data_IF_319921537014
#
_entry.id   IF_319921537014
#
_cell.length_a   1.000
_cell.length_b   1.000
_cell.length_c   1.000
_cell.angle_alpha   90.00
_cell.angle_beta   90.00
_cell.angle_gamma   90.00
#
_symmetry.space_group_name_H-M   'P 1'
#
loop_
_entity.id
_entity.type
_entity.pdbx_description
1 polymer ?
#
# COMPACT_ATOMS: atom_id res chain seq x y z
N UNK A 1 3.24 -25.21 20.20
CA UNK A 1 1.39 -25.46 19.88
C UNK A 1 1.17 -24.56 18.84
N UNK A 2 1.26 -23.43 18.76
CA UNK A 2 0.69 -22.50 17.99
C UNK A 2 1.59 -22.49 16.58
N UNK A 3 2.82 -22.64 16.69
CA UNK A 3 3.41 -22.40 15.10
C UNK A 3 3.15 -24.04 14.73
N UNK A 4 2.98 -25.17 15.23
CA UNK A 4 2.84 -25.96 14.65
C UNK A 4 1.70 -26.45 13.53
N UNK A 5 0.86 -25.66 13.69
CA UNK A 5 -0.34 -24.88 12.89
C UNK A 5 -0.35 -24.40 11.29
N UNK A 6 0.75 -23.43 11.73
CA UNK A 6 1.06 -22.66 10.15
C UNK A 6 1.90 -22.89 9.49
N UNK A 7 3.09 -23.91 10.09
CA UNK A 7 4.41 -24.66 9.40
C UNK A 7 4.44 -25.88 8.86
N UNK A 8 4.17 -26.23 7.90
CA UNK A 8 4.72 -27.81 7.90
C UNK A 8 6.28 -28.69 8.35
N UNK A 9 6.17 -29.29 9.25
CA UNK A 9 7.55 -29.65 10.16
C UNK A 9 8.39 -30.44 8.81
N UNK A 10 9.34 -29.53 7.84
CA UNK A 10 10.46 -29.81 7.42
C UNK A 10 11.30 -28.99 7.73
N UNK A 11 12.76 -29.28 7.79
CA UNK A 11 13.76 -28.48 7.80
C UNK A 11 14.42 -27.83 7.13
N UNK A 12 15.47 -26.79 7.25
CA UNK A 12 16.15 -26.01 6.63
C UNK A 12 15.98 -24.90 5.77
N UNK A 13 14.44 -24.54 5.58
CA UNK A 13 14.20 -23.40 4.46
C UNK A 13 13.49 -22.65 4.95
N UNK A 14 13.74 -20.72 5.11
CA UNK A 14 13.24 -20.16 5.76
C UNK A 14 11.39 -20.13 5.87
N UNK A 15 10.96 -19.85 6.30
CA UNK A 15 9.43 -20.06 6.24
C UNK A 15 8.46 -19.02 6.77
N UNK A 16 7.56 -18.25 6.23
CA UNK A 16 6.80 -17.48 6.40
C UNK A 16 5.17 -17.98 6.31
N UNK A 17 4.47 -16.84 7.55
CA UNK A 17 3.15 -17.35 7.41
C UNK A 17 2.42 -16.12 7.83
N UNK A 18 1.56 -16.04 8.00
CA UNK A 18 0.29 -15.28 8.28
C UNK A 18 -0.49 -15.68 9.93
N UNK A 19 -0.89 -14.98 10.98
CA UNK A 19 -1.44 -15.48 12.33
C UNK A 19 -2.71 -14.38 12.53
N UNK A 20 -4.07 -14.56 12.35
CA UNK A 20 -4.91 -14.01 12.62
C UNK A 20 -4.93 -14.18 14.36
N UNK A 21 -5.34 -13.34 15.58
CA UNK A 21 -5.59 -13.71 16.45
C UNK A 21 -5.96 -12.73 17.65
N UNK A 22 -7.19 -12.64 18.19
CA UNK A 22 -7.86 -11.73 19.23
C UNK A 22 -6.11 -11.56 20.14
N UNK A 23 -5.62 -10.19 20.63
CA UNK A 23 -5.13 -9.75 21.55
C UNK A 23 -6.46 -9.14 22.69
N UNK A 24 -7.35 -8.45 22.07
CA UNK A 24 -8.76 -8.09 22.94
C UNK A 24 -9.42 -8.47 22.12
N UNK A 25 -10.73 -9.18 22.91
CA UNK A 25 -12.11 -8.88 22.46
C UNK A 25 -12.76 -8.35 21.39
N UNK A 26 -12.38 -7.23 21.35
CA UNK A 26 -12.88 -6.07 20.13
C UNK A 26 -12.13 -6.10 19.03
N UNK A 27 -10.81 -6.28 19.07
CA UNK A 27 -9.25 -6.67 18.30
C UNK A 27 -8.67 -7.24 17.53
N UNK A 28 -8.68 -7.32 16.36
CA UNK A 28 -8.71 -8.61 15.48
C UNK A 28 -7.29 -7.75 15.11
N UNK A 29 -5.90 -8.52 15.38
CA UNK A 29 -4.68 -8.47 14.91
C UNK A 29 -4.09 -9.89 13.89
N UNK A 30 -3.29 -9.10 12.93
CA UNK A 30 -2.55 -10.36 11.89
C UNK A 30 -1.10 -9.76 12.06
N UNK A 31 -0.43 -10.99 12.30
CA UNK A 31 0.76 -11.24 12.73
C UNK A 31 1.13 -11.97 11.42
N UNK A 32 2.50 -11.13 10.84
CA UNK A 32 3.03 -11.72 9.82
C UNK A 32 4.15 -12.84 10.58
N UNK A 33 4.78 -13.85 10.21
CA UNK A 33 5.72 -14.50 10.93
C UNK A 33 6.60 -14.87 10.26
N UNK A 34 8.30 -14.77 10.29
CA UNK A 34 9.16 -15.44 9.54
C UNK A 34 9.75 -16.26 10.20
N UNK A 35 10.05 -17.56 9.96
CA UNK A 35 10.88 -18.56 10.74
C UNK A 35 12.08 -18.49 9.69
N UNK A 36 13.65 -18.72 10.50
CA UNK A 36 15.01 -18.74 9.61
C UNK A 36 15.70 -19.71 10.38
N UNK A 37 16.62 -20.53 9.93
CA UNK A 37 17.33 -21.74 10.29
C UNK A 37 18.35 -20.27 10.81
N UNK A 38 18.92 -20.95 11.88
CA UNK A 38 20.11 -20.37 12.03
C UNK A 38 20.82 -21.87 12.96
N UNK A 39 22.20 -21.57 13.21
CA UNK A 39 22.68 -22.70 13.59
C UNK A 39 22.73 -23.11 14.48
N UNK A 40 21.94 -24.95 15.01
CA UNK A 40 21.65 -25.37 15.95
C UNK A 40 19.64 -25.38 16.61
N UNK A 41 19.38 -23.92 16.00
CA UNK A 41 17.70 -23.47 15.87
C UNK A 41 17.59 -22.85 15.02
N UNK A 42 16.07 -22.56 15.08
CA UNK A 42 15.19 -21.51 14.42
C UNK A 42 15.17 -19.99 15.10
N UNK A 43 15.45 -19.04 14.15
CA UNK A 43 14.95 -17.41 14.82
C UNK A 43 13.48 -17.22 14.15
N UNK A 44 12.70 -17.24 15.05
CA UNK A 44 11.19 -16.55 14.77
C UNK A 44 11.21 -14.70 14.99
N UNK A 45 10.82 -14.39 13.52
CA UNK A 45 10.36 -12.85 13.91
C UNK A 45 8.86 -12.88 13.75
N UNK A 46 8.50 -11.62 14.40
CA UNK A 46 7.02 -11.93 14.69
C UNK A 46 6.82 -10.15 14.52
N UNK A 47 5.84 -9.84 13.19
CA UNK A 47 5.43 -8.67 13.10
C UNK A 47 4.15 -8.66 12.69
N UNK A 48 3.52 -7.73 14.30
CA UNK A 48 2.14 -7.63 14.56
C UNK A 48 1.46 -6.19 13.52
N UNK A 49 0.75 -6.50 13.28
CA UNK A 49 -0.24 -5.61 12.45
C UNK A 49 -1.45 -5.41 13.04
N UNK A 50 -1.43 -3.97 13.20
CA UNK A 50 -2.77 -3.58 13.64
C UNK A 50 -3.68 -3.15 12.90
N UNK A 51 -4.93 -2.75 13.40
CA UNK A 51 -6.26 -2.56 12.38
C UNK A 51 -5.86 -1.37 11.92
N UNK A 52 -6.45 -0.51 10.56
CA UNK A 52 -6.20 0.82 10.36
C UNK A 52 -6.87 1.79 11.33
N UNK A 53 -5.84 2.63 11.24
CA UNK A 53 -6.89 3.87 12.41
C UNK A 53 -7.75 4.37 11.34
N UNK A 54 -8.98 5.41 12.06
CA UNK A 54 -9.43 6.72 11.03
C UNK A 54 -8.78 7.56 10.82
N UNK A 55 -8.61 8.10 9.76
CA UNK A 55 -8.23 9.62 9.14
C UNK A 55 -8.16 10.36 9.86
N UNK A 56 -8.79 10.64 10.83
CA UNK A 56 -9.17 11.62 11.44
C UNK A 56 -8.00 11.49 13.26
N UNK A 57 -7.53 10.31 12.93
CA UNK A 57 -6.55 9.94 14.30
C UNK A 57 -5.22 10.13 13.30
N UNK A 58 -4.95 10.80 12.13
CA UNK A 58 -4.06 11.53 11.43
C UNK A 58 -3.93 13.01 11.61
N UNK A 59 -4.52 12.84 12.25
CA UNK A 59 -4.64 14.65 12.20
C UNK A 59 -4.96 14.99 11.04
N UNK A 60 -5.84 14.41 10.09
CA UNK A 60 -6.60 15.23 9.25
C UNK A 60 -7.74 16.16 9.48
N UNK A 61 -8.26 16.86 8.93
CA UNK A 61 -9.30 17.90 9.22
C UNK A 61 -10.65 17.21 8.34
N UNK A 62 -11.94 17.38 8.52
CA UNK A 62 -12.86 16.97 7.87
C UNK A 62 -12.87 17.67 6.25
N UNK A 63 -12.63 19.05 5.87
CA UNK A 63 -12.17 19.32 4.83
C UNK A 63 -10.93 18.53 3.98
N UNK A 64 -10.27 18.00 4.49
CA UNK A 64 -8.93 16.78 3.78
C UNK A 64 -9.15 15.84 3.68
N UNK A 65 -9.96 15.24 4.41
CA UNK A 65 -10.87 13.87 4.18
C UNK A 65 -11.89 13.90 2.91
N UNK A 66 -12.61 14.99 3.31
CA UNK A 66 -13.86 15.34 1.82
C UNK A 66 -12.75 15.14 0.72
N UNK A 67 -11.88 16.07 0.34
CA UNK A 67 -10.62 16.28 -0.65
C UNK A 67 -10.03 14.87 -1.01
N UNK A 68 -9.69 14.19 0.13
CA UNK A 68 -9.44 12.73 -0.14
C UNK A 68 -10.61 11.76 -0.76
N UNK A 69 -11.53 11.72 0.05
CA UNK A 69 -12.79 11.20 -1.03
C UNK A 69 -13.03 11.41 -2.32
N UNK A 70 -13.04 12.84 -2.64
CA UNK A 70 -12.87 13.23 -4.74
C UNK A 70 -11.46 12.94 -5.31
N UNK A 71 -10.43 13.20 -4.79
CA UNK A 71 -9.61 12.56 -5.34
C UNK A 71 -9.40 10.80 -5.67
N UNK A 72 -9.98 10.19 -4.59
CA UNK A 72 -10.13 8.77 -4.69
C UNK A 72 -11.78 8.20 -6.02
N UNK A 73 -12.22 9.31 -5.92
CA UNK A 73 -13.13 9.09 -6.83
C UNK A 73 -13.03 9.81 -8.86
N UNK A 74 -11.63 10.25 -8.37
CA UNK A 74 -11.59 10.93 -9.46
C UNK A 74 -10.24 10.15 -10.10
N UNK A 75 -10.03 9.81 -11.55
CA UNK A 75 -8.53 9.22 -11.80
C UNK A 75 -7.88 10.06 -11.96
N UNK A 76 -6.43 9.15 -11.61
CA UNK A 76 -5.10 9.83 -11.17
C UNK A 76 -4.37 9.23 -10.31
N UNK A 77 -2.87 9.33 -10.18
CA UNK A 77 -2.39 8.53 -9.25
C UNK A 77 -2.12 9.38 -7.69
N UNK A 78 -2.27 8.81 -6.76
CA UNK A 78 -2.24 8.94 -5.27
C UNK A 78 -1.53 8.32 -4.28
N UNK A 79 0.26 8.65 -4.56
CA UNK A 79 0.95 8.33 -3.94
C UNK A 79 0.98 8.84 -2.13
N UNK A 80 1.29 8.12 -1.38
CA UNK A 80 1.61 8.05 -0.52
C UNK A 80 3.01 7.68 -0.32
N UNK A 81 3.79 9.17 0.08
CA UNK A 81 5.36 9.01 0.51
C UNK A 81 5.60 9.22 1.93
N UNK A 82 6.74 8.83 1.97
CA UNK A 82 7.42 9.04 3.49
C UNK A 82 8.40 8.11 3.76
N UNK A 83 9.21 8.04 4.77
CA UNK A 83 10.39 7.42 5.20
C UNK A 83 9.98 5.44 5.39
N UNK A 84 10.75 4.55 5.88
CA UNK A 84 10.84 3.35 6.00
C UNK A 84 9.90 3.33 7.13
N UNK A 85 9.08 2.50 7.41
CA UNK A 85 7.84 2.60 8.87
C UNK A 85 7.22 3.72 8.84
N UNK A 86 6.93 4.55 8.15
CA UNK A 86 6.36 6.01 8.63
C UNK A 86 4.74 5.83 8.55
N UNK A 87 4.36 4.75 7.74
CA UNK A 87 3.06 4.28 8.33
C UNK A 87 2.05 4.69 6.63
N UNK A 88 2.57 4.27 5.88
CA UNK A 88 2.72 4.38 4.55
C UNK A 88 1.06 3.28 3.94
N UNK A 89 1.46 2.41 4.03
CA UNK A 89 0.29 1.35 4.53
C UNK A 89 -0.74 1.45 4.90
N UNK A 90 -0.60 1.79 5.98
CA UNK A 90 -1.45 1.84 7.41
C UNK A 90 -2.81 2.91 6.70
N UNK A 91 -1.50 4.12 6.09
CA UNK A 91 -2.49 5.18 5.63
C UNK A 91 -3.89 4.82 4.16
N UNK A 92 -2.76 3.85 3.45
CA UNK A 92 -3.30 3.60 2.34
C UNK A 92 -4.41 2.95 2.66
N UNK A 93 -4.23 2.06 3.72
CA UNK A 93 -5.80 0.84 4.12
C UNK A 93 -6.74 2.01 4.62
N UNK A 94 -6.21 2.73 5.42
CA UNK A 94 -7.42 3.72 6.40
C UNK A 94 -8.14 4.83 5.50
N UNK A 95 -7.68 4.80 4.13
CA UNK A 95 -8.24 6.10 2.84
C UNK A 95 -9.27 4.59 2.31
N UNK A 96 -9.03 2.94 2.26
CA UNK A 96 -9.49 1.63 1.32
C UNK A 96 -10.80 1.69 2.54
N UNK A 97 -10.73 2.07 3.63
CA UNK A 97 -11.26 1.35 4.72
C UNK A 97 -12.92 2.62 4.53
N UNK A 98 -12.33 4.03 5.06
CA UNK A 98 -12.85 5.05 5.09
C UNK A 98 -13.49 5.82 3.84
N UNK A 99 -13.32 5.68 3.02
CA UNK A 99 -13.33 6.06 1.82
C UNK A 99 -14.08 5.95 1.00
N UNK A 100 -13.41 4.71 0.21
CA UNK A 100 -14.72 4.05 -0.86
C UNK A 100 -15.85 3.83 -0.76
N UNK A 101 -15.51 4.18 -2.44
CA UNK A 101 -17.33 4.05 -2.99
C UNK A 101 -17.95 2.74 -2.93
N UNK A 102 -19.44 2.66 -2.85
CA UNK A 102 -20.16 1.18 -2.56
C UNK A 102 -20.22 0.84 -3.94
N UNK A 103 -19.90 2.23 -5.17
CA UNK A 103 -20.48 2.06 -6.96
C UNK A 103 -18.75 1.50 -7.29
N UNK A 104 -18.04 1.56 -6.58
CA UNK A 104 -16.73 1.35 -6.85
C UNK A 104 -16.16 -0.13 -7.05
N UNK A 105 -15.53 -0.34 -7.71
CA UNK A 105 -14.32 -1.87 -7.75
C UNK A 105 -12.81 -1.77 -7.01
N UNK A 106 -12.45 -2.12 -5.68
CA UNK A 106 -11.26 -2.07 -5.25
C UNK A 106 -10.53 -3.22 -5.53
N UNK A 107 -9.79 -3.02 -5.61
CA UNK A 107 -8.19 -3.84 -5.66
C UNK A 107 -6.92 -3.62 -5.08
N UNK A 108 -6.43 -4.91 -4.53
CA UNK A 108 -5.02 -4.47 -3.81
C UNK A 108 -4.26 -5.66 -4.18
N UNK A 109 -2.89 -5.64 -4.64
CA UNK A 109 -1.54 -6.17 -5.25
C UNK A 109 -0.70 -6.10 -4.37
N UNK A 110 -0.01 -6.49 -3.03
CA UNK A 110 0.34 -6.69 -1.97
C UNK A 110 1.98 -7.90 -2.18
N UNK A 111 3.07 -7.86 -1.02
CA UNK A 111 3.96 -8.48 -0.99
C UNK A 111 3.33 -9.68 0.10
N UNK A 112 2.38 -8.62 0.81
CA UNK A 112 1.88 -9.07 2.15
C UNK A 112 0.66 -8.32 2.28
N UNK A 113 -0.88 -9.26 2.21
CA UNK A 113 -1.60 -8.20 3.03
C UNK A 113 -1.69 -8.35 4.36
N UNK A 114 -2.03 -6.77 5.36
CA UNK A 114 -1.63 -6.51 6.41
C UNK A 114 -2.51 -6.98 7.34
N UNK A 115 -3.72 -6.66 6.58
CA UNK A 115 -4.87 -6.64 7.18
C UNK A 115 -5.69 -6.49 6.63
N UNK A 116 -6.95 -7.44 6.53
CA UNK A 116 -8.28 -7.90 5.94
C UNK A 116 -9.18 -6.35 5.74
N UNK A 117 -9.29 -5.93 4.80
CA UNK A 117 -10.69 -5.06 4.55
C UNK A 117 -11.43 -5.60 3.60
N UNK A 118 -12.77 -4.96 4.08
CA UNK A 118 -14.28 -5.63 3.69
C UNK A 118 -14.52 -4.96 2.91
N UNK A 119 -14.65 -5.46 1.42
CA UNK A 119 -15.42 -5.02 0.12
C UNK A 119 -14.41 -4.79 -0.63
N UNK A 120 -13.01 -5.05 -0.30
CA UNK A 120 -11.65 -4.46 -1.27
C UNK A 120 -11.02 -5.93 -1.88
N UNK A 121 -10.69 -6.52 -2.86
CA UNK A 121 -10.71 -7.79 -3.21
C UNK A 121 -9.05 -7.48 -3.48
N UNK A 122 -8.11 -8.23 -2.46
CA UNK A 122 -6.71 -8.00 -1.84
C UNK A 122 -5.96 -9.24 -1.98
N UNK A 123 -5.19 -9.20 -2.92
CA UNK A 123 -4.56 -10.15 -3.41
C UNK A 123 -2.84 -10.21 -3.44
N UNK A 124 -2.43 -11.33 -2.71
CA UNK A 124 -1.07 -11.44 -1.89
C UNK A 124 -0.09 -12.08 -3.24
N UNK A 125 1.25 -11.40 -3.50
CA UNK A 125 2.28 -12.16 -4.53
C UNK A 125 2.94 -13.25 -3.74
N UNK A 126 3.12 -14.64 -4.66
CA UNK A 126 3.50 -15.58 -4.31
C UNK A 126 4.53 -15.90 -5.14
N UNK A 127 5.44 -16.40 -5.59
CA UNK A 127 6.45 -16.20 -6.68
C UNK A 127 6.18 -17.79 -6.48
N UNK A 128 6.31 -18.78 -5.24
CA UNK A 128 5.83 -20.34 -5.52
C UNK A 128 5.51 -20.72 -6.41
N UNK A 129 4.20 -20.50 -6.54
CA UNK A 129 2.72 -20.71 -7.22
C UNK A 129 2.89 -19.89 -8.63
N UNK A 130 4.12 -19.00 -8.88
CA UNK A 130 4.15 -18.12 -9.95
C UNK A 130 3.57 -16.95 -10.18
N UNK A 131 2.53 -16.87 -9.23
CA UNK A 131 1.77 -14.87 -9.26
C UNK A 131 2.86 -14.28 -8.48
N UNK A 132 3.59 -13.60 -9.71
CA UNK A 132 4.46 -12.84 -9.66
C UNK A 132 4.02 -11.29 -9.86
N UNK A 133 4.49 -10.24 -9.99
CA UNK A 133 4.30 -9.06 -10.31
C UNK A 133 3.70 -8.80 -11.99
N UNK A 134 4.47 -9.37 -12.87
CA UNK A 134 3.74 -9.46 -14.03
C UNK A 134 2.67 -10.39 -14.47
N UNK A 135 2.32 -11.47 -13.92
CA UNK A 135 0.91 -11.62 -14.32
C UNK A 135 0.19 -11.08 -13.56
N UNK A 136 0.17 -10.06 -11.88
CA UNK A 136 -0.67 -9.72 -11.01
C UNK A 136 -1.39 -8.45 -12.08
N UNK A 137 -0.45 -7.76 -12.81
CA UNK A 137 -0.54 -6.81 -13.79
C UNK A 137 -1.76 -7.11 -14.90
N UNK A 138 -0.96 -8.46 -15.51
CA UNK A 138 -2.07 -9.03 -16.71
C UNK A 138 -3.58 -9.15 -15.85
N UNK A 139 -3.76 -9.75 -14.88
CA UNK A 139 -4.69 -9.94 -14.12
C UNK A 139 -5.35 -8.68 -13.55
N UNK A 140 -4.61 -7.60 -13.51
CA UNK A 140 -5.59 -6.21 -13.64
C UNK A 140 -6.25 -6.12 -14.69
N UNK A 141 -5.53 -6.26 -15.85
CA UNK A 141 -6.49 -5.60 -16.95
C UNK A 141 -8.06 -6.62 -17.33
N UNK A 142 -8.08 -7.59 -16.75
CA UNK A 142 -9.09 -8.79 -17.14
C UNK A 142 -9.92 -8.43 -15.92
N UNK A 143 -9.47 -7.87 -14.80
CA UNK A 143 -10.31 -7.38 -13.55
C UNK A 143 -11.45 -6.34 -13.38
N UNK A 144 -10.15 -4.96 -14.16
CA UNK A 144 -10.95 -3.80 -14.42
C UNK A 144 -11.44 -2.91 -12.69
N UNK A 145 -10.62 -3.32 -12.29
CA UNK A 145 -10.73 -2.37 -11.01
C UNK A 145 -10.77 -0.43 -11.18
N UNK A 146 -11.74 -0.21 -10.43
CA UNK A 146 -11.80 1.55 -10.59
C UNK A 146 -10.64 1.70 -9.61
N UNK A 147 -10.52 1.32 -8.51
CA UNK A 147 -9.29 1.70 -7.80
C UNK A 147 -8.49 0.57 -7.43
N UNK A 148 -7.21 1.04 -7.71
CA UNK A 148 -5.86 -0.26 -7.34
C UNK A 148 -5.42 0.32 -6.57
N UNK A 149 -5.05 -0.22 -5.52
CA UNK A 149 -3.32 -0.02 -4.96
C UNK A 149 -2.39 -1.15 -5.19
N UNK A 150 -1.42 -0.38 -5.57
CA UNK A 150 0.27 -1.25 -5.44
C UNK A 150 0.85 -1.25 -4.55
N UNK A 151 1.66 -2.08 -3.83
CA UNK A 151 2.34 -1.90 -2.98
C UNK A 151 3.86 -0.99 -3.21
N UNK A 152 4.30 -1.58 -4.21
CA UNK A 152 5.73 -1.01 -4.79
C UNK A 152 5.88 -0.91 -6.23
N UNK A 153 6.03 0.36 -6.83
CA UNK A 153 6.05 0.66 -8.29
C UNK A 153 7.77 0.85 -8.16
N UNK A 154 8.81 0.27 -8.35
CA UNK A 154 9.96 0.32 -8.38
C UNK A 154 11.17 0.84 -9.44
N UNK A 155 9.96 -0.06 -11.12
CA UNK A 155 10.71 -0.28 -12.00
C UNK A 155 10.11 0.72 -13.48
N UNK A 156 10.85 1.01 -14.13
CA UNK A 156 9.95 1.97 -15.25
C UNK A 156 9.16 1.33 -15.89
N UNK A 157 9.44 0.14 -16.52
CA UNK A 157 8.06 -0.43 -16.90
C UNK A 157 6.79 -0.52 -16.07
N UNK A 158 6.54 -0.61 -14.20
CA UNK A 158 5.78 -0.05 -13.08
C UNK A 158 5.37 1.25 -13.51
N UNK A 159 5.58 1.56 -14.03
CA UNK A 159 5.39 3.50 -13.52
C UNK A 159 4.85 3.72 -14.53
N UNK A 160 5.56 3.55 -15.71
CA UNK A 160 4.69 3.53 -17.29
C UNK A 160 3.32 3.07 -17.45
N UNK A 161 3.58 1.51 -17.05
CA UNK A 161 2.34 1.26 -16.58
C UNK A 161 1.06 1.51 -15.69
N UNK A 162 1.58 2.23 -14.96
CA UNK A 162 0.50 2.65 -13.78
C UNK A 162 -0.03 3.68 -14.08
N UNK A 163 0.91 4.63 -15.00
CA UNK A 163 0.50 5.80 -15.58
C UNK A 163 -0.49 5.47 -16.65
N UNK A 164 -0.06 4.46 -17.56
CA UNK A 164 -1.43 4.11 -18.58
C UNK A 164 -2.97 3.80 -18.37
N UNK A 165 -3.20 3.39 -16.66
CA UNK A 165 -4.05 2.99 -15.73
C UNK A 165 -5.12 4.16 -16.01
N UNK A 166 -4.24 5.00 -15.39
CA UNK A 166 -5.25 6.31 -15.04
C UNK A 166 -5.79 7.08 -16.70
N UNK A 167 -5.08 6.44 -18.18
CA UNK A 167 -5.99 7.39 -19.36
C UNK A 167 -6.91 6.17 -19.21
N UNK A 168 -7.04 4.95 -18.90
CA UNK A 168 -8.51 4.21 -18.76
C UNK A 168 -9.15 4.18 -17.62
N UNK A 169 -9.47 5.80 -17.33
CA UNK A 169 -10.21 5.82 -15.99
C UNK A 169 -10.11 5.52 -14.94
N UNK A 170 -8.82 5.11 -14.47
CA UNK A 170 -8.49 4.23 -13.19
C UNK A 170 -8.03 5.01 -11.90
N UNK A 171 -8.06 4.84 -10.38
CA UNK A 171 -7.73 5.38 -9.74
C UNK A 171 -6.41 4.86 -8.80
N UNK A 172 -5.68 5.37 -8.52
CA UNK A 172 -4.36 4.19 -8.42
C UNK A 172 -3.52 4.97 -7.26
N UNK A 173 -3.52 3.86 -6.12
CA UNK A 173 -2.98 3.79 -4.89
C UNK A 173 -1.53 3.38 -5.13
N UNK A 174 -0.14 4.49 -4.39
CA UNK A 174 0.98 3.55 -4.82
C UNK A 174 1.89 3.94 -3.29
N UNK A 175 3.14 2.91 -2.78
CA UNK A 175 3.55 3.85 -1.72
C UNK A 175 4.89 4.88 -2.54
N UNK A 176 5.41 5.41 -1.88
CA UNK A 176 6.50 5.65 -2.48
C UNK A 176 7.99 6.28 -1.63
N UNK A 177 8.83 5.51 -1.31
CA UNK A 177 9.82 5.58 -0.44
C UNK A 177 10.32 6.90 -0.61
N UNK A 178 10.50 8.17 0.49
CA UNK A 178 11.33 9.08 0.74
C UNK A 178 11.91 9.22 1.96
N UNK A 179 13.46 9.66 1.91
CA UNK A 179 13.67 9.70 3.40
C UNK A 179 13.32 11.37 4.37
N UNK A 180 13.12 12.17 3.03
CA UNK A 180 12.51 13.37 3.47
C UNK A 180 11.42 14.02 2.49
N UNK A 181 11.19 15.36 2.46
CA UNK A 181 10.30 15.85 1.73
C UNK A 181 11.61 16.36 0.73
N UNK A 182 12.59 17.10 0.77
CA UNK A 182 13.14 17.15 -0.45
C UNK A 182 13.78 15.95 -1.26
N UNK A 183 14.25 15.00 -0.75
CA UNK A 183 14.48 13.62 -1.50
C UNK A 183 13.27 13.02 -2.72
N UNK A 184 12.43 13.18 -1.94
CA UNK A 184 11.30 13.11 -2.81
C UNK A 184 10.94 14.15 -3.58
N UNK A 185 11.31 15.39 -3.96
CA UNK A 185 11.21 16.09 -4.70
C UNK A 185 12.64 16.12 -5.70
N UNK A 186 13.50 16.06 -5.42
CA UNK A 186 14.53 15.47 -6.26
C UNK A 186 13.95 14.07 -7.13
N UNK A 187 13.76 12.88 -6.51
CA UNK A 187 13.41 12.03 -7.05
C UNK A 187 12.25 11.85 -8.16
N UNK A 188 11.06 12.80 -7.97
CA UNK A 188 10.84 13.20 -8.70
C UNK A 188 10.70 14.23 -10.15
N UNK A 189 12.20 14.95 -9.61
CA UNK A 189 12.84 15.63 -10.82
C UNK A 189 13.45 14.78 -11.99
N UNK A 190 13.57 13.11 -11.49
CA UNK A 190 14.17 12.36 -12.53
C UNK A 190 13.07 12.12 -13.68
N UNK A 191 13.94 11.82 -14.57
CA UNK A 191 13.47 12.06 -16.29
C UNK A 191 12.40 10.71 -15.89
N UNK A 192 12.70 9.81 -15.91
CA UNK A 192 12.31 8.52 -15.14
C UNK A 192 10.61 8.00 -14.88
N UNK A 193 10.05 9.19 -14.13
CA UNK A 193 9.12 9.89 -13.22
C UNK A 193 8.04 10.71 -13.97
N UNK A 194 9.05 11.38 -15.09
CA UNK A 194 8.01 12.38 -15.49
C UNK A 194 6.34 12.00 -16.35
N UNK A 195 6.32 10.61 -16.76
CA UNK A 195 5.24 10.27 -17.05
C UNK A 195 4.43 10.07 -15.47
N UNK A 196 4.69 9.33 -14.86
CA UNK A 196 3.79 9.10 -13.29
C UNK A 196 4.13 10.63 -12.91
N UNK A 197 4.69 11.74 -12.80
CA UNK A 197 4.57 12.79 -12.82
C UNK A 197 3.55 13.63 -13.17
N UNK A 198 2.88 13.59 -14.13
CA UNK A 198 2.28 14.24 -14.99
C UNK A 198 0.56 13.56 -14.90
N UNK A 199 0.49 12.47 -14.65
CA UNK A 199 -0.66 12.10 -13.77
C UNK A 199 -1.38 11.60 -12.16
N UNK A 200 -0.07 12.27 -11.38
CA UNK A 200 -0.62 12.52 -10.02
C UNK A 200 -1.59 13.57 -9.80
N UNK A 201 -2.65 12.92 -9.18
CA UNK A 201 -3.96 14.01 -8.74
C UNK A 201 -3.63 14.71 -7.52
N UNK A 202 -3.17 13.49 -6.12
CA UNK A 202 -3.38 14.25 -5.41
C UNK A 202 -1.86 13.64 -4.38
N UNK A 203 -1.05 13.43 -3.70
CA UNK A 203 0.00 13.27 -2.95
C UNK A 203 -0.02 13.55 -1.68
N UNK A 204 0.50 12.24 -0.56
CA UNK A 204 0.21 12.36 0.61
C UNK A 204 1.65 12.01 0.89
N UNK A 205 2.24 12.89 2.05
CA UNK A 205 3.35 12.94 2.40
C UNK A 205 3.57 12.67 3.89
N UNK A 206 4.00 11.54 4.62
CA UNK A 206 3.93 11.44 6.25
C UNK A 206 5.02 11.92 6.38
N UNK A 207 5.51 12.48 7.13
CA UNK A 207 6.64 12.76 8.15
C UNK A 207 6.46 12.20 9.56
N UNK A 208 5.64 12.02 10.00
CA UNK A 208 6.08 10.76 11.45
C UNK A 208 4.45 10.00 11.88
N UNK A 209 4.58 9.74 13.27
CA UNK A 209 3.14 8.97 13.47
C UNK A 209 1.84 9.91 13.83
N UNK A 210 1.66 11.08 13.24
CA UNK A 210 0.56 12.40 13.72
C UNK A 210 0.45 13.24 12.42
N UNK A 211 1.56 13.28 11.96
CA UNK A 211 1.94 14.26 10.60
C UNK A 211 2.22 14.23 9.11
N UNK A 212 1.11 14.38 8.64
CA UNK A 212 0.81 14.25 7.71
C UNK A 212 0.02 15.43 6.58
N UNK A 213 0.99 15.35 5.40
CA UNK A 213 0.86 16.75 4.45
C UNK A 213 0.03 16.16 3.64
N UNK A 214 -1.09 16.73 3.02
CA UNK A 214 -1.60 16.87 1.46
C UNK A 214 -1.50 17.44 0.78
N UNK A 215 -1.17 17.10 -0.89
CA UNK A 215 -1.05 18.14 -2.00
C UNK A 215 -2.05 17.80 -2.67
N UNK A 216 -2.79 18.91 -3.31
CA UNK A 216 -3.83 18.83 -4.42
C UNK A 216 -3.35 20.04 -5.02
N UNK A 217 -4.43 19.70 -6.05
CA UNK A 217 -4.73 21.49 -7.16
C UNK A 217 -3.07 22.27 -7.27
N UNK A 218 -3.39 23.40 -7.14
CA UNK A 218 -2.21 24.50 -7.15
C UNK A 218 -0.86 24.16 -6.31
N UNK A 219 -1.10 23.58 -4.59
CA UNK A 219 0.05 23.20 -4.38
C UNK A 219 0.52 21.77 -4.60
N UNK A 220 -0.04 21.38 -5.08
CA UNK A 220 0.52 20.08 -5.97
C UNK A 220 1.57 20.35 -6.91
N UNK A 221 1.01 21.19 -7.82
CA UNK A 221 1.56 21.80 -8.87
C UNK A 221 2.80 22.49 -8.59
N UNK A 222 2.76 23.18 -7.32
CA UNK A 222 4.08 24.05 -7.14
C UNK A 222 5.27 22.62 -6.70
N UNK A 223 4.69 21.82 -5.88
CA UNK A 223 5.68 21.04 -5.01
C UNK A 223 6.61 19.89 -6.30
N UNK A 224 5.31 19.62 -7.25
CA UNK A 224 6.56 18.81 -8.25
C UNK A 224 6.77 19.65 -9.75
N UNK A 225 6.47 21.00 -9.57
CA UNK A 225 7.57 22.07 -10.30
C UNK A 225 7.17 21.25 -11.85
#
# INVERSE_FOLDING_TARGET
KFLSCLVPTVSQISRSGKLDFPLDVAIKWTAGVAAFPVLERERILMNLYKPPKKLSEYGLSQNQIEQLRKELDTPGVIPVCGASLSGKTHMIYSILQELKNPNKTYMTIESIVKYRLKGVQQSELNENIGFNIDKAMRYVEFQEPDVLYFENITTKEGLDYFSSLVFKNKTMLTEFLSDNIDDLRQKLSYPVFSTFKSVISCLIYIHGKDNVEIFTGDDLRRFIG
#
